data_IF_352164457342
#
_entry.id   IF_352164457342
#
_cell.length_a   1.000
_cell.length_b   1.000
_cell.length_c   1.000
_cell.angle_alpha   90.00
_cell.angle_beta   90.00
_cell.angle_gamma   90.00
#
_symmetry.space_group_name_H-M   'P 1'
#
loop_
_entity.id
_entity.type
_entity.pdbx_description
1 polymer ?
#
# COMPACT_ATOMS: atom_id res chain seq x y z
N UNK A 1 -18.34 2.48 -5.20
CA UNK A 1 -17.07 1.16 -4.35
C UNK A 1 -17.05 2.38 -2.51
N UNK A 2 -17.45 1.55 -1.77
CA UNK A 2 -17.54 2.04 -0.31
C UNK A 2 -15.96 2.41 0.08
N UNK A 3 -15.54 3.34 0.46
CA UNK A 3 -13.80 3.38 1.08
C UNK A 3 -13.52 2.04 2.10
N UNK A 4 -14.37 1.73 2.61
CA UNK A 4 -14.11 0.69 3.45
C UNK A 4 -13.88 -0.74 2.41
N UNK A 5 -14.57 -0.87 1.50
CA UNK A 5 -14.31 -1.97 0.61
C UNK A 5 -12.57 -1.40 -0.29
N UNK A 6 -12.16 -0.60 -0.22
CA UNK A 6 -11.34 -0.30 -1.12
C UNK A 6 -9.81 -0.46 -0.24
N UNK A 7 -9.90 -0.46 1.02
CA UNK A 7 -8.97 -0.58 2.14
C UNK A 7 -9.01 -1.95 2.30
N UNK A 8 -9.82 -2.73 2.21
CA UNK A 8 -10.07 -3.98 2.59
C UNK A 8 -9.11 -5.09 1.68
N UNK A 9 -9.41 -4.51 0.12
CA UNK A 9 -8.70 -4.84 -0.63
C UNK A 9 -7.25 -4.71 -0.83
N UNK A 10 -6.77 -3.30 -0.88
CA UNK A 10 -5.19 -2.99 -0.47
C UNK A 10 -4.71 -3.50 0.75
N UNK A 11 -5.27 -3.54 1.78
CA UNK A 11 -4.23 -5.01 2.80
C UNK A 11 -4.08 -5.96 2.58
N UNK A 12 -5.37 -6.93 2.20
CA UNK A 12 -5.07 -7.50 1.84
C UNK A 12 -4.30 -8.25 0.62
N UNK A 13 -3.80 -7.26 -0.18
CA UNK A 13 -3.13 -7.64 -1.53
C UNK A 13 -1.69 -7.17 -1.36
N UNK A 14 -1.25 -6.47 -0.30
CA UNK A 14 -0.08 -5.48 0.12
C UNK A 14 0.35 -5.56 1.54
N UNK A 15 -0.41 -5.96 2.43
CA UNK A 15 0.10 -5.80 3.71
C UNK A 15 1.49 -5.95 4.18
N UNK A 16 1.97 -7.66 3.74
CA UNK A 16 2.81 -7.96 3.83
C UNK A 16 4.48 -7.62 3.11
N UNK A 17 4.12 -6.87 1.77
CA UNK A 17 5.21 -6.23 0.92
C UNK A 17 5.10 -4.58 2.05
N UNK A 18 4.07 -3.95 2.50
CA UNK A 18 4.30 -2.56 3.03
C UNK A 18 4.79 -2.94 4.39
N UNK A 19 4.45 -4.02 5.04
CA UNK A 19 5.46 -4.36 6.56
C UNK A 19 6.45 -4.57 6.17
N UNK A 20 7.03 -5.43 5.43
CA UNK A 20 8.36 -5.87 4.36
C UNK A 20 9.40 -4.43 4.32
N UNK A 21 8.67 -3.69 3.51
CA UNK A 21 9.46 -2.14 2.87
C UNK A 21 9.33 -1.35 4.25
N UNK A 22 8.81 -0.90 5.11
CA UNK A 22 8.78 -0.48 6.55
C UNK A 22 10.06 -1.53 7.51
N UNK A 23 10.41 -2.34 7.83
CA UNK A 23 11.17 -3.12 8.50
C UNK A 23 12.55 -2.63 7.46
N UNK A 24 12.34 -2.80 6.26
CA UNK A 24 13.78 -2.35 5.92
C UNK A 24 14.36 -0.78 5.79
N UNK A 25 13.19 -0.22 5.93
CA UNK A 25 13.50 1.54 6.17
C UNK A 25 14.15 1.65 7.56
N UNK A 26 13.45 1.07 8.01
CA UNK A 26 13.48 1.43 9.72
C UNK A 26 13.70 0.18 10.41
N UNK A 27 15.23 -0.20 10.18
CA UNK A 27 15.88 -1.20 11.03
C UNK A 27 15.66 -1.01 12.26
N UNK A 28 15.33 0.16 13.46
CA UNK A 28 15.64 -0.11 14.74
C UNK A 28 13.95 0.23 15.20
N UNK A 29 13.01 -0.22 14.71
CA UNK A 29 12.05 -0.16 14.80
C UNK A 29 11.16 -1.31 15.49
N UNK A 30 10.43 -1.24 16.30
CA UNK A 30 9.49 -2.46 16.81
C UNK A 30 8.54 -3.44 16.07
N UNK A 31 7.91 -4.66 15.89
CA UNK A 31 6.95 -5.12 14.80
C UNK A 31 5.45 -4.22 14.93
N UNK A 32 5.25 -3.90 16.23
CA UNK A 32 3.98 -2.91 16.31
C UNK A 32 4.31 -1.43 15.62
N UNK A 33 5.43 -0.73 16.20
CA UNK A 33 5.72 0.59 14.72
C UNK A 33 5.92 0.35 13.86
N UNK A 34 6.57 -0.92 13.25
CA UNK A 34 6.13 -1.11 11.99
C UNK A 34 5.03 -1.65 10.95
N UNK A 35 4.02 -2.52 12.08
CA UNK A 35 2.41 -2.55 11.52
C UNK A 35 2.17 -1.12 11.66
N UNK A 36 1.71 -0.07 12.13
CA UNK A 36 1.34 1.07 12.14
C UNK A 36 1.89 1.56 11.04
N UNK A 37 3.13 1.97 10.98
CA UNK A 37 3.52 2.81 9.89
C UNK A 37 3.37 1.74 8.02
N UNK A 38 3.30 0.49 8.29
CA UNK A 38 2.97 -0.24 6.96
C UNK A 38 0.97 0.19 7.12
N UNK A 39 0.24 0.26 7.97
CA UNK A 39 -0.86 0.69 7.60
C UNK A 39 -1.19 1.86 7.23
N UNK A 40 -0.44 3.18 7.43
CA UNK A 40 -0.35 4.24 7.06
C UNK A 40 -0.46 4.06 5.51
N UNK A 41 0.87 3.08 5.11
CA UNK A 41 1.04 3.11 3.48
C UNK A 41 0.11 2.67 3.00
N UNK A 42 -0.62 1.27 3.32
CA UNK A 42 -1.83 0.63 2.83
C UNK A 42 -2.99 2.05 2.93
N UNK A 43 -3.29 3.02 3.56
CA UNK A 43 -4.34 4.04 3.79
C UNK A 43 -3.96 4.67 2.16
N UNK A 44 -2.88 4.92 2.27
CA UNK A 44 -1.96 5.99 1.33
C UNK A 44 -2.26 5.28 0.15
N UNK A 45 -2.10 4.17 -0.07
CA UNK A 45 -2.43 3.58 -1.24
C UNK A 45 -3.74 3.58 -1.51
N UNK A 46 -4.67 2.82 -0.73
CA UNK A 46 -6.50 3.09 -0.57
C UNK A 46 -6.59 4.43 -1.28
N UNK A 47 -6.10 5.22 -0.92
CA UNK A 47 -6.79 6.79 -1.90
C UNK A 47 -5.69 7.38 -3.17
N UNK A 48 -5.25 6.49 -3.21
CA UNK A 48 -4.73 6.28 -5.11
C UNK A 48 -5.44 5.65 -5.92
N UNK A 49 -5.91 4.01 -5.13
CA UNK A 49 -7.10 3.22 -5.42
C UNK A 49 -8.32 4.38 -5.74
N UNK A 50 -8.67 5.35 -5.04
CA UNK A 50 -10.23 5.67 -4.80
C UNK A 50 -9.77 6.76 -6.23
N UNK A 51 -8.61 7.39 -5.87
CA UNK A 51 -8.72 8.96 -7.15
C UNK A 51 -8.32 7.90 -8.40
N UNK A 52 -7.81 6.91 -8.94
CA UNK A 52 -8.07 6.23 -10.42
C UNK A 52 -9.35 5.76 -10.50
N UNK A 53 -10.20 5.18 -9.82
CA UNK A 53 -11.58 4.85 -9.45
C UNK A 53 -12.35 5.82 -9.97
N UNK A 54 -12.38 6.81 -9.38
CA UNK A 54 -13.03 8.51 -9.20
C UNK A 54 -12.84 9.04 -10.82
N UNK A 55 -11.76 9.16 -11.46
CA UNK A 55 -11.47 9.28 -12.71
C UNK A 55 -11.91 8.17 -14.05
N UNK A 56 -13.05 7.43 -13.11
CA UNK A 56 -13.34 6.51 -14.69
C UNK A 56 -12.72 5.26 -14.83
N UNK A 57 -11.32 5.30 -14.46
CA UNK A 57 -10.63 3.83 -14.87
C UNK A 57 -10.97 2.45 -14.00
N UNK A 58 -11.23 1.32 -14.82
CA UNK A 58 -11.40 0.32 -14.12
C UNK A 58 -10.58 0.04 -12.74
N UNK A 59 -11.27 -0.92 -11.45
CA UNK A 59 -10.68 -1.56 -10.99
C UNK A 59 -9.07 -2.73 -11.10
N UNK A 60 -9.33 -3.15 -12.58
CA UNK A 60 -7.77 -3.63 -12.37
C UNK A 60 -6.64 -2.10 -13.12
N UNK A 61 -7.37 -1.40 -13.61
CA UNK A 61 -5.93 -0.31 -13.36
C UNK A 61 -6.02 0.67 -12.14
N UNK A 62 -6.46 0.71 -11.30
CA UNK A 62 -6.17 1.29 -9.54
C UNK A 62 -5.74 0.12 -9.48
N UNK A 63 -5.83 -0.80 -9.15
CA UNK A 63 -4.78 -2.22 -8.60
C UNK A 63 -3.80 -1.91 -9.28
N UNK A 64 -3.32 -2.13 -10.28
CA UNK A 64 -2.05 -1.92 -11.52
C UNK A 64 -1.16 -0.60 -10.69
N UNK A 65 -1.62 0.45 -10.80
CA UNK A 65 -1.71 1.74 -9.99
C UNK A 65 -0.98 1.66 -8.65
N UNK A 66 -1.45 0.76 -7.83
CA UNK A 66 -0.85 1.11 -6.62
C UNK A 66 -0.08 -0.19 -6.12
N UNK A 67 -0.07 -1.15 -7.36
CA UNK A 67 1.38 -2.12 -7.53
C UNK A 67 2.40 -1.64 -7.55
N UNK A 68 2.23 -0.73 -9.16
CA UNK A 68 3.64 0.18 -9.45
C UNK A 68 3.92 0.72 -8.22
N UNK A 69 3.45 1.27 -7.24
CA UNK A 69 3.82 2.41 -6.11
C UNK A 69 4.41 1.58 -4.97
N UNK A 70 3.89 0.54 -4.67
CA UNK A 70 4.50 -1.08 -3.71
C UNK A 70 6.04 -1.36 -4.33
N UNK A 71 5.70 -1.80 -5.50
CA UNK A 71 6.91 -2.32 -6.09
C UNK A 71 8.41 -1.07 -6.19
N UNK A 72 7.56 -0.02 -6.79
CA UNK A 72 9.20 1.45 -6.43
C UNK A 72 9.24 1.29 -5.48
N UNK A 73 8.62 1.00 -4.21
CA UNK A 73 8.91 1.90 -2.84
C UNK A 73 9.53 0.57 -2.29
N UNK A 74 9.58 -0.89 -2.88
CA UNK A 74 10.13 -1.76 -2.54
C UNK A 74 11.33 -1.84 -2.64
N UNK A 75 11.58 -1.63 -4.16
CA UNK A 75 12.89 -1.53 -4.85
C UNK A 75 13.49 -0.39 -4.39
N UNK A 76 13.48 0.70 -4.06
CA UNK A 76 14.20 1.33 -3.06
C UNK A 76 14.78 1.15 -1.68
N UNK A 77 14.26 -0.12 -1.14
CA UNK A 77 14.95 -0.44 -0.37
C UNK A 77 15.33 -1.86 0.06
N UNK A 78 15.64 -2.27 -1.09
CA UNK A 78 16.72 -3.66 -1.53
C UNK A 78 17.34 -3.72 -1.72
N UNK A 79 18.10 -2.71 -1.65
CA UNK A 79 19.48 -2.00 -2.50
C UNK A 79 20.70 -2.40 -1.47
#
# INVERSE_FOLDING_TARGET
MSKISSIEQIETLFMPTAFEIVKKQHADIDDTEALFLAWKMLWSASDVYDKVIEKGKTEAKAISTVFDLFYNAYKSVAS
#
